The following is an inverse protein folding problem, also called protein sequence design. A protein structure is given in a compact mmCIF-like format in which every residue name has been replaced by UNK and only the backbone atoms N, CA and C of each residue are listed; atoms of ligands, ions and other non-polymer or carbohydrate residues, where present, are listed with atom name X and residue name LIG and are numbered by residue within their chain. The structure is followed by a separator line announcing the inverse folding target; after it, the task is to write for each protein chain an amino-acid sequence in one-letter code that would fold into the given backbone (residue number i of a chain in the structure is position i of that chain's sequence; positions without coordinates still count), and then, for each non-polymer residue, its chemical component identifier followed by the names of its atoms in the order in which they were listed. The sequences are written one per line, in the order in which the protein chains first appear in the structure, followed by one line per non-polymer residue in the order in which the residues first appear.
data_IF_878511322310
#
_entry.id   IF_878511322310
#
_cell.length_a   1.000
_cell.length_b   1.000
_cell.length_c   1.000
_cell.angle_alpha   90.00
_cell.angle_beta   90.00
_cell.angle_gamma   90.00
#
_symmetry.space_group_name_H-M   'P 1'
#
loop_
_entity.id
_entity.type
_entity.pdbx_description
1 polymer ?
#
# COMPACT_ATOMS: atom_id res chain seq x y z
N UNK A 1 21.15 -11.24 -2.46
CA UNK A 1 20.40 -9.84 -2.02
C UNK A 1 19.30 -10.01 -1.45
N UNK A 2 19.13 -9.45 -0.55
CA UNK A 2 17.57 -9.63 -0.13
C UNK A 2 16.13 -8.89 -1.18
N UNK A 3 16.93 -7.63 -0.98
CA UNK A 3 16.19 -6.58 -1.43
C UNK A 3 15.58 -6.99 -3.44
N UNK A 4 16.41 -7.65 -4.23
CA UNK A 4 15.82 -8.08 -5.28
C UNK A 4 14.57 -9.51 -5.08
N UNK A 5 14.91 -10.30 -4.09
CA UNK A 5 13.40 -10.89 -3.70
C UNK A 5 12.38 -10.31 -3.27
N UNK A 6 12.59 -9.31 -2.45
CA UNK A 6 11.14 -8.41 -2.27
C UNK A 6 10.82 -7.77 -3.10
N UNK A 7 11.53 -7.14 -4.10
CA UNK A 7 11.01 -6.03 -5.11
C UNK A 7 10.53 -7.50 -6.41
N UNK A 8 10.56 -9.26 -6.24
CA UNK A 8 9.88 -9.71 -7.48
C UNK A 8 8.67 -10.05 -6.29
N UNK A 9 8.70 -9.83 -5.20
CA UNK A 9 7.37 -10.44 -4.26
C UNK A 9 6.51 -9.23 -4.59
N UNK A 10 6.85 -8.00 -4.44
CA UNK A 10 6.03 -7.05 -4.30
C UNK A 10 5.44 -6.86 -5.97
N UNK A 11 6.22 -7.11 -6.72
CA UNK A 11 5.81 -7.27 -8.09
C UNK A 11 4.47 -8.66 -8.52
N UNK A 12 5.00 -9.85 -7.74
CA UNK A 12 4.01 -10.85 -7.46
C UNK A 12 2.53 -10.27 -6.91
N UNK A 13 2.47 -9.77 -5.92
CA UNK A 13 1.25 -9.12 -5.04
C UNK A 13 0.46 -8.35 -5.60
N UNK A 14 1.14 -7.17 -6.44
CA UNK A 14 0.40 -6.35 -7.29
C UNK A 14 -0.04 -7.06 -8.49
N UNK A 15 0.58 -7.80 -9.05
CA UNK A 15 -0.29 -8.99 -10.24
C UNK A 15 -1.58 -9.14 -9.75
N UNK A 16 -1.48 -10.48 -8.29
CA UNK A 16 -2.20 -10.70 -7.55
C UNK A 16 -3.59 -10.02 -7.26
N UNK A 17 -2.90 -8.82 -6.90
CA UNK A 17 -4.29 -8.08 -6.53
C UNK A 17 -4.61 -7.45 -8.17
N UNK A 18 -3.99 -6.89 -9.31
CA UNK A 18 -4.92 -6.97 -10.44
C UNK A 18 -5.88 -7.95 -10.95
N UNK A 19 -5.05 -9.14 -10.83
CA UNK A 19 -6.26 -10.68 -11.38
C UNK A 19 -7.19 -10.79 -10.10
N UNK A 20 -6.87 -10.44 -9.37
CA UNK A 20 -7.92 -11.14 -8.27
C UNK A 20 -9.31 -9.76 -8.44
N UNK A 21 -8.91 -8.70 -8.34
CA UNK A 21 -9.65 -7.16 -9.01
C UNK A 21 -10.74 -7.75 -9.86
N UNK A 22 -10.17 -7.84 -10.82
CA UNK A 22 -10.59 -8.31 -12.59
C UNK A 22 -11.70 -9.23 -12.00
N UNK A 23 -11.17 -10.50 -11.47
CA UNK A 23 -11.83 -11.49 -10.76
C UNK A 23 -13.00 -11.39 -10.09
N UNK A 24 -13.39 -10.32 -9.58
CA UNK A 24 -14.31 -9.87 -8.53
C UNK A 24 -13.98 -10.67 -6.85
N UNK A 25 -12.80 -10.92 -6.75
CA UNK A 25 -12.62 -11.48 -5.42
C UNK A 25 -11.82 -10.01 -4.82
N UNK A 26 -12.62 -9.16 -4.58
CA UNK A 26 -12.44 -7.93 -3.73
C UNK A 26 -11.37 -8.37 -2.66
N UNK A 27 -11.83 -8.87 -1.61
CA UNK A 27 -11.32 -8.68 -0.16
C UNK A 27 -9.63 -9.39 -0.97
N UNK A 28 -9.82 -10.30 -1.13
CA UNK A 28 -8.14 -11.30 -1.79
C UNK A 28 -7.54 -10.43 -2.88
N UNK A 29 -8.00 -9.10 -3.23
CA UNK A 29 -7.47 -8.26 -4.09
C UNK A 29 -7.14 -6.99 -3.22
N UNK A 30 -7.63 -6.69 -1.92
CA UNK A 30 -7.37 -5.98 -0.83
C UNK A 30 -5.94 -6.52 0.01
N UNK A 31 -6.63 -7.42 0.33
CA UNK A 31 -4.73 -7.97 0.99
C UNK A 31 -3.63 -8.11 0.57
N UNK A 32 -4.17 -8.64 -1.06
CA UNK A 32 -2.99 -8.74 -2.00
C UNK A 32 -2.22 -7.06 -1.79
N UNK A 33 -2.79 -6.34 -1.68
CA UNK A 33 -2.70 -4.54 -1.99
C UNK A 33 -1.45 -4.28 -0.38
N UNK A 34 -2.40 -5.06 0.65
CA UNK A 34 -2.12 -4.29 1.93
C UNK A 34 -0.47 -5.45 2.25
N UNK A 35 -0.59 -6.69 1.37
CA UNK A 35 0.88 -7.56 1.77
C UNK A 35 2.16 -7.01 0.61
N UNK A 36 1.50 -5.97 -0.49
CA UNK A 36 2.52 -5.06 -1.52
C UNK A 36 2.80 -3.92 -0.55
N UNK A 37 2.09 -3.02 -0.04
CA UNK A 37 2.35 -2.24 1.01
C UNK A 37 3.42 -2.67 1.89
N UNK A 38 3.29 -3.29 2.90
CA UNK A 38 4.38 -3.85 3.70
C UNK A 38 5.65 -4.37 3.32
N UNK A 39 5.64 -5.15 1.75
CA UNK A 39 7.05 -5.16 1.19
C UNK A 39 7.67 -3.98 0.81
N UNK A 40 6.97 -2.68 0.30
CA UNK A 40 7.21 -1.76 0.07
C UNK A 40 7.61 -0.87 1.13
N UNK A 41 7.00 -0.37 2.06
CA UNK A 41 7.48 -0.38 3.57
C UNK A 41 8.84 -0.81 4.14
N UNK A 42 8.77 -1.77 3.83
CA UNK A 42 10.25 -2.34 4.50
C UNK A 42 11.48 -2.02 3.84
N UNK A 43 11.08 -2.13 2.44
CA UNK A 43 12.07 -1.33 1.39
C UNK A 43 12.26 0.00 1.62
N UNK A 44 11.99 1.39 2.64
CA UNK A 44 11.72 2.53 2.48
C UNK A 44 11.58 3.07 1.06
N UNK A 45 10.67 2.10 -0.20
CA UNK A 45 10.54 2.45 -1.61
C UNK A 45 9.57 4.07 -1.74
N UNK A 46 10.28 4.75 -1.94
CA UNK A 46 9.12 5.51 -2.10
C UNK A 46 8.15 6.17 -3.30
N UNK A 47 8.42 5.17 -4.66
CA UNK A 47 8.20 5.08 -5.24
C UNK A 47 7.45 3.95 -5.70
N UNK A 48 6.97 2.79 -4.91
CA UNK A 48 6.68 1.82 -4.54
C UNK A 48 5.32 1.96 -3.99
N UNK A 49 5.29 3.16 -3.14
CA UNK A 49 4.55 3.49 -1.77
C UNK A 49 3.66 4.10 -2.54
N UNK A 50 4.24 5.01 -3.40
CA UNK A 50 3.23 6.09 -4.09
C UNK A 50 2.33 5.09 -5.19
N UNK A 51 2.78 3.70 -6.13
CA UNK A 51 1.55 3.26 -6.44
C UNK A 51 1.22 2.07 -5.72
N UNK A 52 1.33 2.46 -4.47
CA UNK A 52 0.12 1.86 -3.97
C UNK A 52 -1.19 2.60 -3.15
N UNK A 53 -0.61 3.81 -2.50
CA UNK A 53 -1.83 4.41 -2.97
C UNK A 53 -2.33 5.26 -3.98
N UNK A 54 -1.80 4.93 -5.29
CA UNK A 54 -3.06 5.42 -6.26
C UNK A 54 -3.76 4.31 -6.42
N UNK A 55 -3.35 2.71 -6.46
CA UNK A 55 -3.53 1.49 -6.95
C UNK A 55 -4.78 1.45 -5.63
N UNK A 56 -5.07 2.24 -4.46
CA UNK A 56 -5.66 2.13 -3.57
C UNK A 56 -7.03 2.72 -3.80
N UNK A 57 -6.38 4.37 -4.13
CA UNK A 57 -7.91 5.38 -4.57
C UNK A 57 -8.22 4.89 -6.28
N UNK A 58 -8.09 4.44 -6.89
CA UNK A 58 -8.37 3.81 -7.96
C UNK A 58 -9.16 2.31 -7.48
N UNK A 59 -8.79 1.73 -6.96
CA UNK A 59 -9.76 0.57 -6.74
C UNK A 59 -11.29 1.13 -5.79
N UNK A 60 -10.76 2.07 -4.38
CA UNK A 60 -11.84 2.83 -3.94
C UNK A 60 -12.45 3.79 -4.75
N UNK A 61 -12.09 4.53 -6.09
CA UNK A 61 -13.23 5.09 -7.20
C UNK A 61 -14.08 3.75 -7.67
N UNK A 62 -13.87 3.04 -7.98
CA UNK A 62 -14.11 1.80 -8.83
C UNK A 62 -15.72 1.49 -7.81
N UNK A 63 -15.28 1.27 -6.47
CA UNK A 63 -16.68 1.25 -5.91
C UNK A 63 -17.41 1.88 -5.60
N UNK A 64 -16.81 3.16 -5.05
CA UNK A 64 -17.64 4.55 -5.15
C UNK A 64 -18.70 4.72 -6.35
N UNK A 65 -18.30 4.44 -7.71
CA UNK A 65 -18.72 4.60 -9.09
C UNK A 65 -20.24 3.34 -9.18
N UNK A 66 -19.10 2.12 -9.37
CA UNK A 66 -20.01 0.75 -9.61
C UNK A 66 -20.60 -0.10 -9.04
N UNK A 67 -20.15 0.09 -7.35
CA UNK A 67 -20.57 -0.91 -6.29
C UNK A 67 -21.07 -0.09 -5.05
N UNK A 68 -21.83 1.13 -5.24
CA UNK A 68 -22.10 2.06 -3.64
C UNK A 68 -22.60 1.37 -2.80
N UNK A 69 -22.90 -0.11 -2.69
CA UNK A 69 -23.32 -0.70 -1.51
C UNK A 69 -22.44 -1.83 -1.18
N UNK A 70 -21.50 -1.87 -1.74
CA UNK A 70 -20.65 -3.16 -1.53
C UNK A 70 -19.72 -2.10 -0.16
N UNK A 71 -19.08 -3.52 0.74
CA UNK A 71 -18.91 -2.88 2.34
C UNK A 71 -17.27 -2.09 1.59
N UNK A 72 -16.80 -2.14 0.67
CA UNK A 72 -15.78 -1.48 0.44
C UNK A 72 -15.75 0.30 0.11
N UNK A 73 -17.04 0.61 -0.53
CA UNK A 73 -17.46 1.81 -0.72
C UNK A 73 -17.01 2.91 0.41
N UNK A 74 -17.07 4.09 -0.02
CA UNK A 74 -17.09 5.06 0.97
C UNK A 74 -18.62 5.19 1.58
N UNK A 75 -19.43 5.15 1.04
CA UNK A 75 -20.74 4.93 1.19
C UNK A 75 -20.97 4.28 2.20
N UNK A 76 -20.91 2.98 2.33
CA UNK A 76 -21.10 1.97 2.80
C UNK A 76 -20.36 2.08 4.11
N UNK A 77 -19.32 2.69 4.07
CA UNK A 77 -18.27 2.81 5.25
C UNK A 77 -19.07 3.95 6.23
N UNK A 78 -19.08 5.30 5.48
CA UNK A 78 -20.01 6.02 6.47
C UNK A 78 -21.36 5.85 6.59
N UNK A 79 -21.68 5.05 5.77
CA UNK A 79 -23.60 4.67 6.71
C UNK A 79 -23.21 3.67 7.89
N UNK A 80 -22.50 2.95 8.15
CA UNK A 80 -22.10 1.99 8.84
C UNK A 80 -20.99 2.45 9.81
N UNK A 81 -20.31 4.32 10.18
CA UNK A 81 -19.72 4.96 11.23
C UNK A 81 -18.89 4.03 11.49
N UNK A 82 -17.43 3.71 10.16
CA UNK A 82 -16.72 3.17 9.66
C UNK A 82 -15.65 3.41 9.12
N UNK A 83 -14.24 3.40 9.58
CA UNK A 83 -12.90 4.22 8.49
C UNK A 83 -13.23 3.46 7.17
N UNK A 84 -13.55 3.98 6.05
CA UNK A 84 -12.54 2.97 4.67
C UNK A 84 -11.39 2.51 4.99
N UNK A 85 -11.84 1.41 4.28
CA UNK A 85 -10.01 0.50 4.28
C UNK A 85 -9.10 1.12 3.56
N UNK A 86 -9.44 1.46 2.37
CA UNK A 86 -8.96 2.08 0.87
C UNK A 86 -8.66 3.16 1.26
N UNK A 87 -9.15 4.04 1.85
CA UNK A 87 -8.96 5.38 2.17
C UNK A 87 -7.63 5.37 3.74
N UNK A 88 -7.61 4.77 4.64
CA UNK A 88 -6.72 4.23 5.84
C UNK A 88 -5.40 3.84 4.63
N UNK A 89 -5.48 2.68 3.77
CA UNK A 89 -4.18 2.33 3.13
C UNK A 89 -3.78 3.37 2.23
N UNK A 90 -4.71 4.20 1.96
CA UNK A 90 -3.73 5.62 1.02
C UNK A 90 -2.95 6.16 2.43
N UNK A 91 -3.92 6.84 3.26
CA UNK A 91 -2.89 7.71 4.16
C UNK A 91 -1.72 6.83 4.85
N UNK A 92 -1.67 5.09 5.30
CA UNK A 92 -0.90 4.60 5.72
C UNK A 92 0.90 4.66 4.44
N UNK A 93 0.24 4.48 3.14
CA UNK A 93 1.53 4.76 2.14
C UNK A 93 1.77 6.04 1.95
N UNK A 94 1.05 6.88 2.06
CA UNK A 94 1.94 8.28 2.31
C UNK A 94 2.22 8.82 3.03
N UNK A 95 2.15 8.27 4.34
CA UNK A 95 2.69 8.38 5.37
C UNK A 95 4.19 7.94 5.94
N UNK A 96 4.36 6.37 5.43
CA UNK A 96 5.19 5.74 4.77
C UNK A 96 6.41 6.56 3.98
N UNK A 97 5.66 6.93 3.17
CA UNK A 97 6.46 7.62 1.64
C UNK A 97 7.78 8.36 2.57
N UNK A 98 6.70 9.75 3.23
CA UNK A 98 7.48 10.86 4.03
C UNK A 98 8.41 10.29 5.00
N UNK A 99 7.85 9.14 5.54
CA UNK A 99 8.82 8.95 6.31
C UNK A 99 10.34 8.19 5.53
N UNK A 100 10.14 7.28 4.49
CA UNK A 100 11.17 6.73 3.95
C UNK A 100 12.28 8.05 2.82
N UNK A 101 11.34 8.88 2.22
CA UNK A 101 12.01 10.67 2.00
C UNK A 101 12.45 11.00 2.93
N UNK A 102 11.81 11.26 4.38
CA UNK A 102 13.05 12.21 5.60
C UNK A 102 14.32 11.20 5.98
N UNK A 103 13.97 9.95 6.51
CA UNK A 103 15.15 8.97 6.17
C UNK A 103 15.89 9.10 5.43
N UNK A 104 15.97 8.77 4.29
CA UNK A 104 17.01 8.99 3.27
C UNK A 104 17.81 10.53 3.31
N UNK A 105 16.75 11.34 3.47
CA UNK A 105 17.55 13.39 3.92
C UNK A 105 18.29 13.28 4.41
N UNK A 106 18.09 12.77 5.65
CA UNK A 106 18.66 13.41 7.23
C UNK A 106 19.00 12.59 8.01
N UNK A 107 18.64 10.99 8.11
CA UNK A 107 19.51 10.42 8.43
C UNK A 107 20.91 10.12 8.06
N UNK A 108 22.06 10.96 9.02
CA UNK A 108 23.55 10.14 8.70
C UNK A 108 24.04 9.03 8.99
N UNK A 109 24.62 8.46 8.49
CA UNK A 109 25.09 6.85 8.31
C UNK A 109 25.66 6.82 9.80
N UNK A 110 25.12 6.02 10.69
CA UNK A 110 25.63 5.69 12.23
C UNK A 110 27.19 5.73 12.17
N UNK A 111 27.92 6.74 12.51
CA UNK A 111 29.68 6.46 12.33
C UNK A 111 29.63 5.18 12.97
N UNK A 112 30.01 4.47 12.80
CA UNK A 112 30.36 3.06 13.25
C UNK A 112 31.11 3.01 14.47
N UNK A 113 31.47 2.92 15.38
CA UNK A 113 31.71 3.07 17.07
C UNK A 113 33.13 1.57 16.25
N UNK A 114 33.79 2.41 15.68
CA UNK A 114 35.51 1.74 15.39
C UNK A 114 36.32 2.37 15.96
N UNK A 115 35.79 2.47 17.43
CA UNK A 115 37.19 2.56 18.12
C UNK A 115 36.81 1.87 19.79
N UNK A 116 37.58 0.57 19.94
CA UNK A 116 38.08 -0.37 20.81
C UNK A 116 38.75 -1.25 19.47
#
# INVERSE_FOLDING_TARGET
MPDIEAEKIYDQLMALNRETFAGGLFEASYHALVSAFYVASSLQADKLLSLIAQRAQEQLWWFDHYAEDHPFSSASATRNERQNLYDALVDQAQTQRKKAEWDRKYRKPSASSEEM
#
